data_IF_131239823071
#
_entry.id   IF_131239823071
#
_cell.length_a   1.000
_cell.length_b   1.000
_cell.length_c   1.000
_cell.angle_alpha   90.00
_cell.angle_beta   90.00
_cell.angle_gamma   90.00
#
_symmetry.space_group_name_H-M   'P 1'
#
loop_
_entity.id
_entity.type
_entity.pdbx_description
1 polymer ?
#
# COMPACT_ATOMS: atom_id res chain seq x y z
N UNK A 1 -4.51 -18.90 -1.51
CA UNK A 1 -4.36 -17.45 -2.27
C UNK A 1 -3.79 -16.46 -1.31
N UNK A 2 -3.06 -15.36 -1.80
CA UNK A 2 -2.65 -14.10 -1.19
C UNK A 2 -3.56 -12.76 -1.35
N UNK A 3 -4.11 -12.40 -0.53
CA UNK A 3 -4.95 -10.80 -0.36
C UNK A 3 -3.76 -9.85 -0.12
N UNK A 4 -3.65 -8.66 -0.77
CA UNK A 4 -3.34 -7.58 -0.03
C UNK A 4 -4.51 -6.40 0.17
N UNK A 5 -4.32 -5.38 1.19
CA UNK A 5 -5.59 -4.89 2.18
C UNK A 5 -5.06 -4.26 2.64
N UNK A 6 -5.50 -3.03 3.10
CA UNK A 6 -5.26 -1.37 3.52
C UNK A 6 -6.38 -1.21 3.84
N UNK A 7 -6.61 0.05 5.16
CA UNK A 7 -7.33 0.96 5.74
C UNK A 7 -8.53 0.95 4.69
N UNK A 8 -10.00 1.76 5.87
CA UNK A 8 -11.26 1.88 4.53
C UNK A 8 -10.92 3.37 4.46
N UNK A 9 -11.34 4.17 4.03
CA UNK A 9 -11.30 4.94 3.25
C UNK A 9 -9.73 5.82 2.64
N UNK A 10 -9.37 4.52 2.00
CA UNK A 10 -8.10 4.62 1.39
C UNK A 10 -8.02 5.74 0.72
N UNK A 11 -6.64 6.46 0.78
CA UNK A 11 -6.22 7.85 0.30
C UNK A 11 -4.82 6.99 -0.82
N UNK A 12 -4.14 7.97 -1.49
CA UNK A 12 -3.38 7.48 -2.32
C UNK A 12 -1.59 6.78 -1.73
N UNK A 13 -2.00 7.17 -0.37
CA UNK A 13 -0.70 5.95 0.30
C UNK A 13 -1.01 4.80 -0.04
N UNK A 14 -2.21 4.25 0.50
CA UNK A 14 -2.75 3.26 0.73
C UNK A 14 -2.78 2.60 -0.33
N UNK A 15 -3.65 2.71 -1.74
CA UNK A 15 -4.06 2.59 -2.69
C UNK A 15 -2.70 2.23 -3.85
N UNK A 16 -1.53 3.09 -3.98
CA UNK A 16 -0.53 3.35 -4.30
C UNK A 16 0.47 1.97 -3.21
N UNK A 17 0.60 1.86 -2.46
CA UNK A 17 1.61 0.48 -1.72
C UNK A 17 0.51 -0.42 -1.93
N UNK A 18 -0.49 -0.91 -2.18
CA UNK A 18 -1.36 -1.97 -2.81
C UNK A 18 -0.55 -2.23 -4.13
N UNK A 19 -0.64 -1.44 -4.48
CA UNK A 19 -0.27 -1.77 -6.18
C UNK A 19 1.27 -2.19 -6.02
N UNK A 20 2.15 -1.49 -5.55
CA UNK A 20 3.41 -1.64 -5.38
C UNK A 20 3.90 -3.28 -4.85
N UNK A 21 2.97 -3.51 -3.09
CA UNK A 21 3.07 -4.81 -3.16
C UNK A 21 2.76 -5.90 -4.13
N UNK A 22 1.42 -5.23 -5.01
CA UNK A 22 1.26 -6.67 -5.86
C UNK A 22 2.68 -6.49 -6.82
N UNK A 23 3.87 -5.83 -7.07
CA UNK A 23 4.53 -6.00 -7.81
C UNK A 23 5.85 -6.94 -7.10
N UNK A 24 5.90 -6.78 -5.75
CA UNK A 24 6.62 -7.52 -4.58
C UNK A 24 6.21 -8.71 -4.86
N UNK A 25 4.81 -9.22 -4.94
CA UNK A 25 4.30 -10.47 -4.49
C UNK A 25 2.98 -10.24 -5.72
N UNK A 26 3.51 -10.95 -6.82
CA UNK A 26 2.89 -11.33 -7.78
C UNK A 26 1.84 -12.07 -8.00
N UNK A 27 1.50 -13.12 -7.23
CA UNK A 27 0.32 -13.79 -6.60
C UNK A 27 -0.81 -13.23 -5.46
N UNK A 28 0.02 -12.20 -5.05
CA UNK A 28 -1.16 -11.81 -4.11
C UNK A 28 -2.21 -10.55 -5.22
N UNK A 29 -3.55 -10.52 -4.32
CA UNK A 29 -4.51 -9.79 -4.94
C UNK A 29 -4.64 -8.93 -4.12
N UNK A 30 -4.35 -7.38 -5.07
CA UNK A 30 -5.37 -6.16 -4.45
C UNK A 30 -6.29 -6.01 -4.53
N UNK A 31 -6.88 -5.57 -3.32
CA UNK A 31 -8.25 -5.71 -3.12
C UNK A 31 -8.28 -4.56 -2.45
N UNK A 32 -9.03 -3.56 -3.39
CA UNK A 32 -9.47 -2.07 -2.63
C UNK A 32 -10.37 -1.96 -1.75
N UNK A 33 -10.21 -1.07 -0.60
CA UNK A 33 -11.16 -0.69 0.63
C UNK A 33 -12.46 -0.61 -0.17
N UNK A 34 -14.31 -1.02 0.50
CA UNK A 34 -15.18 -0.52 0.29
C UNK A 34 -15.61 1.20 -0.10
N UNK A 35 -14.84 1.82 0.71
CA UNK A 35 -14.27 3.57 0.47
C UNK A 35 -13.26 3.75 0.67
N UNK A 36 -12.73 4.57 -0.74
CA UNK A 36 -11.63 5.39 -0.81
C UNK A 36 -12.32 6.72 -0.69
N UNK A 37 -10.98 7.77 -1.03
CA UNK A 37 -11.11 9.22 -0.98
C UNK A 37 -11.51 9.40 -2.57
N UNK A 38 -12.21 10.66 -2.23
CA UNK A 38 -12.83 11.65 -3.56
C UNK A 38 -11.81 11.29 -4.71
N UNK A 39 -10.13 12.03 -4.38
CA UNK A 39 -9.62 11.83 -5.24
C UNK A 39 -9.11 11.03 -5.81
N UNK A 40 -8.99 9.70 -5.22
CA UNK A 40 -8.17 8.41 -5.69
C UNK A 40 -9.74 7.93 -6.05
N UNK A 41 -10.81 8.35 -5.91
CA UNK A 41 -11.51 7.70 -6.90
C UNK A 41 -12.10 8.34 -8.26
N UNK A 42 -11.59 9.45 -8.37
CA UNK A 42 -11.35 10.35 -9.69
C UNK A 42 -10.42 9.39 -10.30
N UNK A 43 -8.97 9.38 -9.68
CA UNK A 43 -7.93 8.56 -10.53
C UNK A 43 -8.10 6.91 -10.77
N UNK A 44 -9.08 6.17 -10.17
CA UNK A 44 -9.25 4.93 -10.30
C UNK A 44 -10.03 4.89 -11.75
N UNK A 45 -11.51 5.68 -11.53
CA UNK A 45 -11.89 5.72 -12.62
C UNK A 45 -11.70 5.69 -13.53
N UNK A 46 -10.25 6.66 -14.01
CA UNK A 46 -9.48 7.07 -15.21
C UNK A 46 -8.55 6.36 -15.67
N UNK A 47 -8.37 5.47 -14.61
CA UNK A 47 -7.04 4.18 -14.95
C UNK A 47 -7.85 2.57 -14.37
N UNK A 48 -8.83 2.57 -14.06
CA UNK A 48 -9.31 1.17 -13.92
C UNK A 48 -8.86 0.19 -14.25
N UNK A 49 -8.65 -0.04 -15.43
CA UNK A 49 -8.04 -1.17 -16.53
C UNK A 49 -6.59 -1.35 -16.82
N UNK A 50 -6.29 -0.59 -16.28
CA UNK A 50 -4.40 -0.18 -16.19
C UNK A 50 -3.44 -0.79 -14.50
N UNK A 51 -4.62 -1.21 -13.83
CA UNK A 51 -4.23 -1.06 -12.54
C UNK A 51 -4.45 -2.83 -12.07
N UNK A 52 -3.80 -3.20 -11.23
CA UNK A 52 -4.14 -4.95 -10.90
C UNK A 52 -5.06 -4.95 -9.79
N UNK A 53 -6.22 -3.79 -9.66
CA UNK A 53 -7.21 -3.93 -8.78
C UNK A 53 -8.63 -4.50 -8.89
N UNK A 54 -8.97 -5.38 -7.66
CA UNK A 54 -10.18 -6.03 -7.42
C UNK A 54 -11.38 -5.81 -6.22
N UNK A 55 -12.42 -5.36 -6.79
CA UNK A 55 -13.37 -4.76 -6.18
C UNK A 55 -13.50 -5.74 -5.30
N UNK A 56 -13.94 -5.40 -3.78
CA UNK A 56 -14.52 -5.98 -2.73
C UNK A 56 -15.67 -7.13 -3.49
N UNK A 57 -16.67 -7.06 -3.65
CA UNK A 57 -18.03 -6.99 -4.73
C UNK A 57 -17.60 -7.82 -5.52
N UNK A 58 -16.50 -8.21 -6.55
CA UNK A 58 -16.15 -9.24 -7.21
C UNK A 58 -15.29 -10.70 -6.45
N UNK A 59 -14.84 -10.43 -5.16
CA UNK A 59 -14.18 -11.23 -4.30
C UNK A 59 -14.91 -12.68 -4.21
N UNK A 60 -14.54 -13.48 -4.65
CA UNK A 60 -15.38 -14.90 -4.62
C UNK A 60 -15.16 -15.84 -3.51
N UNK A 61 -14.13 -14.85 -2.20
CA UNK A 61 -14.52 -15.59 -0.75
C UNK A 61 -13.61 -16.80 -0.85
N UNK A 62 -12.70 -17.10 -1.63
CA UNK A 62 -11.60 -18.05 -1.46
C UNK A 62 -11.13 -18.13 -0.22
N UNK A 63 -10.46 -19.67 0.22
CA UNK A 63 -9.45 -19.50 1.80
C UNK A 63 -7.86 -18.56 1.15
N UNK A 64 -8.24 -17.49 2.13
CA UNK A 64 -6.93 -16.89 2.11
C UNK A 64 -5.66 -17.43 3.40
N UNK A 65 -4.70 -17.48 2.55
CA UNK A 65 -3.49 -18.14 2.98
C UNK A 65 -2.69 -17.42 3.76
N UNK A 66 -2.62 -16.06 3.22
CA UNK A 66 -1.52 -14.66 4.19
C UNK A 66 -2.16 -13.36 3.14
N UNK A 67 -2.46 -12.65 3.91
CA UNK A 67 -2.83 -11.49 3.86
C UNK A 67 -1.16 -10.44 4.24
N UNK A 68 -1.16 -9.64 3.10
CA UNK A 68 -0.19 -8.37 2.99
C UNK A 68 -0.69 -7.38 3.31
N UNK A 69 -0.89 -6.70 4.94
CA UNK A 69 -1.44 -5.26 5.10
C UNK A 69 -0.59 -4.65 4.59
N UNK A 70 -1.00 -2.97 4.14
CA UNK A 70 -0.36 -1.92 3.65
C UNK A 70 -1.08 -0.89 3.84
N UNK A 71 -0.25 0.29 4.71
CA UNK A 71 -0.60 1.88 5.41
C UNK A 71 -1.16 1.53 6.49
N UNK A 72 -1.30 0.35 7.11
CA UNK A 72 -1.99 -0.11 8.44
C UNK A 72 -1.63 -0.90 8.94
N UNK A 73 -1.95 -1.05 10.45
CA UNK A 73 -1.82 -2.49 11.06
C UNK A 73 -3.21 -2.24 12.04
N UNK A 74 -4.42 -2.29 10.98
CA UNK A 74 -5.79 -2.41 11.37
C UNK A 74 -6.32 -3.67 10.53
N UNK A 75 -6.47 -4.74 10.63
CA UNK A 75 -6.72 -5.79 9.81
C UNK A 75 -8.39 -5.43 9.48
N UNK A 76 -8.75 -4.72 8.31
CA UNK A 76 -10.29 -4.51 7.65
C UNK A 76 -11.10 -5.94 8.06
N UNK A 77 -12.47 -5.83 7.99
CA UNK A 77 -13.17 -7.03 8.54
C UNK A 77 -13.90 -7.79 7.23
N UNK A 78 -12.75 -7.96 6.25
CA UNK A 78 -12.94 -8.88 4.88
C UNK A 78 -13.53 -10.32 4.89
N UNK A 79 -14.75 -10.67 4.24
CA UNK A 79 -15.19 -11.72 4.16
C UNK A 79 -14.05 -12.60 3.38
N UNK A 80 -13.87 -14.01 4.39
CA UNK A 80 -13.29 -15.04 4.26
C UNK A 80 -11.63 -14.89 4.46
N UNK A 81 -11.25 -13.81 5.08
CA UNK A 81 -10.11 -13.47 6.07
C UNK A 81 -10.87 -14.42 7.18
N UNK A 82 -9.53 -15.30 7.93
CA UNK A 82 -10.08 -16.07 8.91
C UNK A 82 -9.19 -14.95 9.97
N UNK A 83 -9.75 -15.78 11.69
CA UNK A 83 -9.02 -14.50 12.45
C UNK A 83 -7.49 -15.03 12.91
N UNK A 84 -6.89 -16.30 12.07
CA UNK A 84 -5.85 -17.06 12.58
C UNK A 84 -5.00 -16.62 11.54
N UNK A 85 -5.48 -15.69 9.91
CA UNK A 85 -4.85 -15.86 9.25
C UNK A 85 -3.41 -15.36 9.54
N UNK A 86 -2.47 -15.69 8.99
CA UNK A 86 -0.67 -15.17 8.85
C UNK A 86 -0.98 -13.91 8.20
N UNK A 87 -0.83 -12.89 8.67
CA UNK A 87 -0.33 -11.34 8.23
C UNK A 87 1.01 -10.93 8.40
N UNK A 88 1.15 -10.05 7.11
CA UNK A 88 2.40 -9.11 6.96
C UNK A 88 2.34 -8.03 6.90
N UNK A 89 2.30 -7.10 7.60
CA UNK A 89 2.51 -5.61 7.91
C UNK A 89 3.53 -4.86 7.27
N UNK A 90 3.41 -4.16 6.11
CA UNK A 90 4.51 -2.97 5.41
C UNK A 90 2.98 -2.13 5.92
N UNK A 91 4.28 -0.92 6.70
CA UNK A 91 3.41 0.40 7.35
C UNK A 91 5.23 1.37 7.97
N UNK A 92 4.46 2.47 7.78
CA UNK A 92 5.10 3.82 8.09
C UNK A 92 4.70 4.31 9.52
N UNK A 93 3.43 3.62 9.83
CA UNK A 93 3.08 4.28 11.04
C UNK A 93 3.83 3.42 12.47
N UNK A 94 4.97 3.98 12.82
CA UNK A 94 5.10 3.53 14.21
C UNK A 94 3.82 3.25 15.24
N UNK A 95 4.44 1.40 15.81
CA UNK A 95 3.11 1.22 16.75
C UNK A 95 4.04 2.16 18.42
N UNK A 96 3.04 2.79 18.84
CA UNK A 96 3.39 3.81 20.36
C UNK A 96 3.19 2.36 21.21
N UNK A 97 3.63 3.15 22.42
CA UNK A 97 3.80 2.25 23.81
C UNK A 97 2.68 2.23 24.03
N UNK A 98 1.50 2.96 24.07
CA UNK A 98 0.03 2.47 24.35
C UNK A 98 -0.82 1.77 23.83
N UNK A 99 -0.03 1.64 22.19
CA UNK A 99 -0.77 0.77 20.71
C UNK A 99 -1.38 -0.62 21.42
N UNK A 100 -2.37 -1.22 21.18
CA UNK A 100 -3.04 -2.92 21.79
C UNK A 100 -1.82 -3.44 21.03
N UNK A 101 -1.38 -4.65 21.70
CA UNK A 101 -0.06 -5.22 20.86
C UNK A 101 -0.94 -6.40 19.78
N UNK A 102 -0.54 -6.41 18.89
CA UNK A 102 -0.66 -7.14 17.62
C UNK A 102 -0.63 -8.53 17.80
N UNK A 103 -1.51 -9.57 17.46
CA UNK A 103 -1.50 -10.78 17.35
C UNK A 103 0.01 -10.99 17.21
N UNK A 104 0.78 -12.50 17.83
CA UNK A 104 2.26 -12.89 18.02
C UNK A 104 2.43 -13.50 16.59
N UNK A 105 1.36 -13.84 15.71
CA UNK A 105 1.47 -14.66 14.48
C UNK A 105 1.78 -13.37 13.20
N UNK A 106 1.66 -12.63 13.55
CA UNK A 106 1.78 -11.19 12.30
C UNK A 106 3.27 -10.81 12.18
N UNK A 107 3.73 -11.02 11.12
CA UNK A 107 5.40 -10.48 10.92
C UNK A 107 5.40 -8.59 10.70
N UNK A 108 5.78 -8.42 11.04
CA UNK A 108 5.85 -6.65 11.23
C UNK A 108 7.17 -5.93 10.56
N UNK A 109 6.71 -5.41 9.45
CA UNK A 109 7.61 -4.74 8.72
C UNK A 109 7.24 -3.41 8.68
N UNK A 110 7.82 -2.13 9.86
CA UNK A 110 7.54 -0.60 9.94
C UNK A 110 8.90 0.08 10.07
N UNK A 111 9.10 1.04 9.11
CA UNK A 111 10.14 1.95 9.23
C UNK A 111 9.66 3.64 9.37
N UNK A 112 10.47 4.59 10.06
CA UNK A 112 10.26 5.23 9.80
C UNK A 112 10.26 6.29 8.70
N UNK A 113 9.30 6.48 7.78
CA UNK A 113 9.57 6.88 6.66
C UNK A 113 8.28 7.61 6.52
N UNK A 114 8.30 9.04 5.42
CA UNK A 114 6.78 9.75 5.45
C UNK A 114 5.65 8.81 4.66
N UNK A 115 6.12 8.10 3.98
CA UNK A 115 5.08 7.51 3.64
C UNK A 115 5.46 5.59 3.32
N UNK A 116 4.16 4.81 3.45
CA UNK A 116 4.36 3.27 3.45
C UNK A 116 4.79 3.16 2.01
N UNK A 117 4.57 3.64 1.05
CA UNK A 117 4.94 3.78 -0.64
C UNK A 117 6.13 4.28 -0.25
N UNK A 118 7.03 4.32 0.01
CA UNK A 118 8.62 4.82 0.48
C UNK A 118 9.10 3.30 0.74
N UNK A 119 9.25 2.77 1.63
CA UNK A 119 9.53 1.82 2.04
C UNK A 119 9.63 0.72 0.99
N UNK A 120 8.17 0.30 0.09
CA UNK A 120 8.33 -0.84 -0.94
C UNK A 120 8.83 -0.09 -2.12
N UNK A 121 8.90 1.09 -2.46
CA UNK A 121 9.55 1.61 -3.63
C UNK A 121 10.99 1.38 -3.31
N UNK A 122 11.58 1.44 -2.27
CA UNK A 122 13.33 0.95 -1.86
C UNK A 122 13.13 -0.45 -2.09
N UNK A 123 11.74 -1.63 -1.60
CA UNK A 123 12.30 -2.60 -2.42
C UNK A 123 12.24 -3.38 -3.54
N UNK A 124 11.38 -2.90 -4.19
CA UNK A 124 10.94 -2.79 -5.30
C UNK A 124 12.28 -2.60 -6.63
N UNK A 125 12.90 -0.98 -6.38
CA UNK A 125 14.59 -0.96 -5.84
C UNK A 125 15.46 -1.85 -6.25
N UNK A 126 15.60 -2.21 -4.72
CA UNK A 126 16.84 -3.01 -4.71
C UNK A 126 16.80 -4.31 -5.31
N UNK A 127 15.73 -4.96 -5.31
CA UNK A 127 14.84 -5.91 -6.50
C UNK A 127 15.42 -6.16 -8.31
N UNK A 128 15.66 -4.71 -8.28
CA UNK A 128 16.02 -4.32 -9.57
C UNK A 128 14.82 -4.22 -10.54
N UNK A 129 13.30 -4.27 -9.77
CA UNK A 129 12.68 -3.94 -10.54
C UNK A 129 12.25 -2.25 -10.94
N UNK A 130 10.95 -2.25 -11.95
CA UNK A 130 10.78 -1.03 -12.52
C UNK A 130 9.19 -0.56 -12.47
N UNK A 131 8.94 0.65 -12.47
CA UNK A 131 7.50 0.90 -12.95
C UNK A 131 7.23 1.18 -14.29
N UNK A 132 5.87 1.03 -14.85
CA UNK A 132 5.61 2.29 -15.58
C UNK A 132 4.96 3.36 -15.25
N UNK A 133 4.79 4.92 -16.22
CA UNK A 133 4.38 5.84 -16.09
C UNK A 133 3.37 5.88 -15.40
N UNK A 134 2.65 4.99 -15.30
CA UNK A 134 1.19 5.85 -14.68
C UNK A 134 1.36 4.70 -13.21
N UNK A 135 2.13 3.59 -13.21
CA UNK A 135 2.30 3.13 -11.76
C UNK A 135 3.17 4.57 -11.28
N UNK A 136 4.00 4.50 -11.57
CA UNK A 136 5.15 5.50 -11.10
C UNK A 136 4.48 6.93 -10.59
N UNK A 137 3.39 7.82 -11.49
CA UNK A 137 2.84 8.61 -11.14
C UNK A 137 1.70 7.87 -9.73
N UNK A 138 1.28 6.88 -10.12
CA UNK A 138 0.44 6.99 -8.68
C UNK A 138 1.14 6.47 -7.48
N UNK A 139 2.34 6.31 -7.55
CA UNK A 139 3.60 5.96 -6.26
C UNK A 139 3.81 7.18 -6.07
N UNK A 140 3.79 8.39 -7.06
CA UNK A 140 4.07 9.43 -6.75
C UNK A 140 3.29 10.19 -5.98
N UNK A 141 1.85 10.35 -6.54
CA UNK A 141 0.86 10.71 -5.25
C UNK A 141 0.84 10.08 -3.93
N UNK A 142 0.81 8.77 -3.86
CA UNK A 142 1.16 7.69 -2.57
C UNK A 142 2.32 8.47 -1.68
N UNK A 143 3.35 8.76 -2.32
CA UNK A 143 4.29 9.90 -1.23
C UNK A 143 3.81 11.17 -0.90
N UNK A 144 3.07 11.68 -1.96
CA UNK A 144 2.84 13.56 -1.72
C UNK A 144 1.62 13.20 -0.21
N UNK A 145 0.81 12.17 -0.69
CA UNK A 145 -0.73 12.44 -0.18
C UNK A 145 0.00 12.60 1.58
N UNK A 146 0.85 11.52 1.85
CA UNK A 146 1.24 11.35 3.67
C UNK A 146 2.43 12.50 3.77
N UNK A 147 3.19 12.69 2.90
CA UNK A 147 4.61 13.83 2.84
C UNK A 147 3.64 15.10 2.83
N UNK A 148 2.65 15.37 2.64
CA UNK A 148 2.07 16.89 2.22
C UNK A 148 3.02 17.37 0.91
N UNK A 149 3.20 16.65 0.19
CA UNK A 149 4.26 16.90 -1.34
C UNK A 149 5.57 17.44 -0.75
N UNK A 150 6.41 16.56 0.18
CA UNK A 150 7.41 16.28 0.79
C UNK A 150 7.94 17.87 1.95
N UNK A 151 6.42 18.07 2.67
CA UNK A 151 6.36 19.51 3.34
C UNK A 151 6.15 19.29 4.95
N UNK A 152 5.89 17.89 5.37
CA UNK A 152 5.28 17.49 6.88
C UNK A 152 6.44 17.06 7.83
N UNK A 153 6.26 17.09 8.88
CA UNK A 153 7.28 16.89 9.49
C UNK A 153 8.39 15.68 9.13
N UNK A 154 6.76 14.64 9.37
CA UNK A 154 7.46 13.33 8.92
C UNK A 154 8.27 12.99 7.84
N UNK A 155 8.06 13.99 6.84
CA UNK A 155 9.13 13.74 5.80
C UNK A 155 10.70 13.51 5.61
N UNK A 156 11.13 12.37 5.58
CA UNK A 156 12.70 12.06 5.12
C UNK A 156 13.20 12.47 3.71
N UNK A 157 14.68 12.24 4.22
CA UNK A 157 15.18 11.97 2.69
C UNK A 157 15.03 10.90 1.81
N UNK A 158 14.71 9.76 2.60
CA UNK A 158 14.60 8.79 2.06
C UNK A 158 12.82 8.99 1.01
N UNK A 159 12.00 9.64 1.25
CA UNK A 159 10.68 10.27 0.61
C UNK A 159 11.59 10.83 -1.09
N UNK A 160 11.99 11.63 -0.30
CA UNK A 160 12.14 12.79 -1.60
C UNK A 160 13.24 11.80 -2.56
N UNK A 161 14.29 10.90 -2.25
CA UNK A 161 14.82 9.59 -2.63
C UNK A 161 14.10 8.98 -3.86
N UNK A 162 12.81 8.37 -3.71
CA UNK A 162 11.62 7.87 -3.80
C UNK A 162 11.20 8.85 -5.07
N UNK A 163 10.83 10.20 -4.55
CA UNK A 163 10.02 10.96 -5.56
C UNK A 163 10.99 11.11 -6.90
N UNK A 164 12.23 11.43 -6.50
CA UNK A 164 13.08 12.07 -7.32
C UNK A 164 13.41 10.96 -8.56
N UNK A 165 13.03 9.30 -7.61
CA UNK A 165 13.38 8.49 -8.65
C UNK A 165 12.26 8.06 -9.83
N UNK A 166 11.00 8.18 -9.05
CA UNK A 166 9.24 7.95 -9.52
C UNK A 166 9.55 9.31 -10.47
N UNK A 167 10.36 10.43 -10.47
CA UNK A 167 10.20 11.35 -11.77
C UNK A 167 10.86 10.97 -12.88
N UNK A 168 12.03 10.24 -12.73
CA UNK A 168 13.17 9.90 -13.54
C UNK A 168 12.58 8.48 -14.76
N UNK A 169 11.03 8.32 -13.95
CA UNK A 169 10.87 7.16 -14.53
C UNK A 169 9.66 7.62 -15.39
N UNK A 170 9.35 9.29 -15.35
CA UNK A 170 8.15 10.10 -15.75
C UNK A 170 7.37 10.23 -15.34
N UNK A 171 7.07 9.98 -13.72
CA UNK A 171 5.70 10.30 -13.21
C UNK A 171 5.42 11.91 -13.34
N UNK A 172 3.86 11.96 -12.80
CA UNK A 172 3.52 13.28 -13.68
C UNK A 172 2.46 14.02 -12.25
#
# INVERSE_FOLDING_TARGET
>A
MQLILTHENSDFDAVASQMLAHKLYPAALPMLSRRVNRNVNGFLTLYWDMLPYIRPQDWQREPVEQIILVDTHSLPNVRGVRKDSPVQVIDHHLLAEDDEPLPDNWALHQEATGATATILLEQIRAAGGTLNELEATLALLGIYEDTGSLTYDATGSRDAAMAAWLLSLGAR
#
